data_IF_147610464598
#
_entry.id   IF_147610464598
#
_cell.length_a   1.000
_cell.length_b   1.000
_cell.length_c   1.000
_cell.angle_alpha   90.00
_cell.angle_beta   90.00
_cell.angle_gamma   90.00
#
_symmetry.space_group_name_H-M   'P 1'
#
loop_
_entity.id
_entity.type
_entity.pdbx_description
1 polymer ?
#
# COMPACT_ATOMS: atom_id res chain seq x y z
N UNK A 1 3.65 53.64 -25.92
CA UNK A 1 3.54 53.27 -24.32
C UNK A 1 2.20 51.89 -23.88
N UNK A 2 1.68 51.49 -24.86
CA UNK A 2 0.85 50.49 -24.86
C UNK A 2 1.27 48.75 -24.64
N UNK A 3 2.66 48.78 -25.49
CA UNK A 3 3.33 47.20 -25.54
C UNK A 3 4.04 46.69 -24.38
N UNK A 4 4.54 47.60 -23.57
CA UNK A 4 5.19 47.11 -22.17
C UNK A 4 4.42 46.60 -21.54
N UNK A 5 3.01 47.11 -21.50
CA UNK A 5 1.84 46.46 -20.48
C UNK A 5 1.97 45.54 -20.57
N UNK A 6 1.33 45.08 -22.25
CA UNK A 6 1.15 43.45 -22.65
C UNK A 6 2.25 42.57 -21.97
N UNK A 7 3.31 42.98 -21.56
CA UNK A 7 4.62 41.70 -21.93
C UNK A 7 4.59 41.50 -20.18
N UNK A 8 4.07 42.14 -19.47
CA UNK A 8 4.13 41.98 -17.69
C UNK A 8 2.98 41.24 -17.70
N UNK A 9 2.13 41.38 -18.09
CA UNK A 9 0.64 40.41 -17.96
C UNK A 9 1.23 38.93 -18.56
N UNK A 10 2.00 38.36 -19.43
CA UNK A 10 2.09 37.09 -19.68
C UNK A 10 3.08 36.79 -18.95
N UNK A 11 4.22 37.71 -18.57
CA UNK A 11 4.75 36.66 -17.48
C UNK A 11 4.69 36.20 -15.96
N UNK A 12 2.74 37.42 -15.74
CA UNK A 12 2.55 36.57 -14.29
C UNK A 12 1.51 35.45 -14.55
N UNK A 13 1.37 34.98 -15.84
CA UNK A 13 0.61 33.21 -16.14
C UNK A 13 1.70 32.58 -15.67
N UNK A 14 2.56 32.61 -16.04
CA UNK A 14 3.51 31.28 -15.93
C UNK A 14 4.33 30.77 -14.40
N UNK A 15 4.02 31.57 -13.44
CA UNK A 15 3.98 31.66 -12.20
C UNK A 15 2.71 30.85 -11.27
N UNK A 16 1.84 30.61 -11.98
CA UNK A 16 0.99 30.22 -11.16
C UNK A 16 0.53 28.82 -11.30
N UNK A 17 1.30 28.42 -11.99
CA UNK A 17 1.36 26.52 -12.10
C UNK A 17 1.63 25.41 -11.16
N UNK A 18 1.77 26.09 -10.09
CA UNK A 18 2.48 25.12 -9.21
C UNK A 18 2.12 25.45 -7.74
N UNK A 19 0.98 25.58 -7.70
CA UNK A 19 0.32 25.54 -6.14
C UNK A 19 0.15 23.95 -5.82
N UNK A 20 0.86 23.39 -5.04
CA UNK A 20 0.84 21.86 -4.51
C UNK A 20 -0.97 22.25 -4.39
N UNK A 21 -1.49 21.01 -4.92
CA UNK A 21 -3.08 20.57 -5.09
C UNK A 21 -3.27 20.84 -3.33
N UNK A 22 -3.99 21.27 -2.11
CA UNK A 22 -4.11 21.08 -0.73
C UNK A 22 -4.16 19.68 -0.75
N UNK A 23 -3.67 19.25 0.75
CA UNK A 23 -3.46 18.10 0.77
C UNK A 23 -4.50 17.59 1.64
N UNK A 24 -5.70 17.06 0.40
CA UNK A 24 -6.97 16.53 1.09
C UNK A 24 -6.92 15.95 2.50
N UNK A 25 -6.63 16.49 3.40
CA UNK A 25 -6.94 15.88 4.96
C UNK A 25 -7.54 14.34 4.43
N UNK A 26 -7.06 13.23 4.73
CA UNK A 26 -7.23 11.67 4.53
C UNK A 26 -8.46 11.88 5.03
N UNK A 27 -9.63 11.71 3.90
CA UNK A 27 -10.89 11.50 4.45
C UNK A 27 -10.58 10.36 4.73
N UNK A 28 -11.26 10.30 6.92
CA UNK A 28 -11.72 9.35 7.79
C UNK A 28 -12.30 8.16 6.66
N UNK A 29 -11.39 7.56 6.46
CA UNK A 29 -11.80 6.01 5.83
C UNK A 29 -12.63 5.54 6.22
N UNK A 30 -13.93 5.62 6.28
CA UNK A 30 -15.00 4.89 6.64
C UNK A 30 -15.20 3.45 5.94
N UNK A 31 -13.75 2.45 6.32
CA UNK A 31 -13.58 1.18 6.41
C UNK A 31 -14.79 0.76 6.22
N UNK A 32 -15.15 -0.37 5.52
CA UNK A 32 -16.70 -0.92 5.90
C UNK A 32 -16.21 -2.05 7.33
N UNK A 33 -15.71 -1.51 8.25
CA UNK A 33 -15.53 -2.09 9.45
C UNK A 33 -16.15 -3.17 9.86
N UNK A 34 -17.85 -2.84 9.81
CA UNK A 34 -19.02 -3.64 10.09
C UNK A 34 -19.36 -5.20 9.63
N UNK A 35 -18.80 -5.36 8.48
CA UNK A 35 -18.77 -6.55 7.88
C UNK A 35 -17.90 -7.72 8.71
N UNK A 36 -16.75 -7.12 8.98
CA UNK A 36 -15.84 -8.05 9.59
C UNK A 36 -15.93 -7.83 11.42
N UNK A 37 -15.91 -9.28 11.92
CA UNK A 37 -15.66 -9.12 13.54
C UNK A 37 -14.35 -8.20 13.75
N UNK A 38 -14.64 -8.11 15.44
CA UNK A 38 -13.77 -7.79 16.30
C UNK A 38 -12.33 -8.59 16.28
N UNK A 39 -12.47 -9.94 16.55
CA UNK A 39 -11.68 -10.61 16.92
C UNK A 39 -10.78 -10.78 15.53
N UNK A 40 -11.54 -11.05 14.54
CA UNK A 40 -10.92 -11.52 13.09
C UNK A 40 -10.20 -9.93 12.81
N UNK A 41 -10.69 -8.56 13.10
CA UNK A 41 -9.61 -7.62 13.43
C UNK A 41 -8.30 -7.46 14.40
N UNK A 42 -8.67 -8.15 14.83
CA UNK A 42 -7.37 -8.15 16.24
C UNK A 42 -6.18 -9.20 15.76
N UNK A 43 -7.14 -10.09 15.31
CA UNK A 43 -5.75 -11.46 14.58
C UNK A 43 -5.50 -10.93 13.60
N UNK A 44 -5.84 -10.22 12.59
CA UNK A 44 -5.33 -9.51 11.68
C UNK A 44 -4.57 -8.53 11.63
N UNK A 45 -4.09 -7.64 13.07
CA UNK A 45 -3.36 -6.71 13.54
C UNK A 45 -1.99 -7.01 14.44
N UNK A 46 -1.46 -8.23 13.72
CA UNK A 46 -0.33 -8.77 13.63
C UNK A 46 0.77 -7.87 14.73
N UNK A 47 0.63 -6.95 13.45
CA UNK A 47 1.79 -5.96 13.73
C UNK A 47 1.93 -4.61 14.89
N UNK A 48 0.96 -4.78 15.58
CA UNK A 48 0.51 -3.32 16.52
C UNK A 48 1.49 -3.29 17.12
N UNK A 49 2.66 -3.99 17.79
CA UNK A 49 3.50 -3.70 18.97
C UNK A 49 4.94 -3.94 17.76
N UNK A 50 5.22 -3.98 16.75
CA UNK A 50 6.60 -3.75 16.09
C UNK A 50 6.73 -2.58 16.28
N UNK A 51 8.00 -1.94 17.39
CA UNK A 51 8.40 -1.32 16.91
C UNK A 51 9.36 -0.32 15.75
N UNK A 52 10.04 -1.32 15.11
CA UNK A 52 10.59 -1.52 14.07
C UNK A 52 9.69 -1.30 12.69
N UNK A 53 8.75 -1.33 12.49
CA UNK A 53 7.86 -0.48 11.15
C UNK A 53 7.48 0.54 11.58
N UNK A 54 6.98 1.09 10.57
CA UNK A 54 6.45 2.57 10.11
C UNK A 54 4.50 1.87 10.41
N UNK A 55 3.23 2.72 10.50
CA UNK A 55 2.52 2.62 10.32
C UNK A 55 1.52 1.90 8.99
N UNK A 56 2.66 2.70 8.17
CA UNK A 56 1.86 1.88 6.64
C UNK A 56 2.35 0.72 6.68
N UNK A 57 3.56 0.52 6.90
CA UNK A 57 4.14 -1.04 7.08
C UNK A 57 3.15 -1.91 8.02
N UNK A 58 2.44 -1.47 9.07
CA UNK A 58 1.69 -2.04 9.58
C UNK A 58 0.28 -2.26 8.96
N UNK A 59 0.15 -1.54 8.31
CA UNK A 59 -1.29 -1.90 7.28
C UNK A 59 -1.12 -2.37 6.47
N UNK A 60 -0.23 -2.28 6.02
CA UNK A 60 0.29 -3.51 4.64
C UNK A 60 0.16 -5.01 5.40
N UNK A 61 0.74 -5.44 6.60
CA UNK A 61 0.50 -6.62 7.29
C UNK A 61 -0.54 -6.70 7.65
N UNK A 62 -1.68 -5.67 7.89
CA UNK A 62 -3.29 -5.90 8.56
C UNK A 62 -4.00 -6.81 7.47
N UNK A 63 -3.45 -5.85 6.09
CA UNK A 63 -4.79 -5.95 5.22
C UNK A 63 -4.72 -6.89 4.11
N UNK A 64 -3.18 -7.83 4.34
CA UNK A 64 -2.30 -9.01 3.65
C UNK A 64 -3.11 -9.99 4.63
N UNK A 65 -3.39 -9.79 5.65
CA UNK A 65 -4.27 -10.89 6.93
C UNK A 65 -5.34 -10.74 6.98
N UNK A 66 -6.09 -9.93 6.31
CA UNK A 66 -7.09 -9.96 6.16
C UNK A 66 -7.82 -10.67 4.58
N UNK A 67 -6.72 -10.56 3.64
CA UNK A 67 -6.55 -11.18 2.02
C UNK A 67 -6.37 -12.75 2.70
N UNK A 68 -5.58 -12.81 3.88
CA UNK A 68 -5.21 -14.26 3.98
C UNK A 68 -6.70 -15.32 4.71
N UNK A 69 -7.11 -14.35 5.63
CA UNK A 69 -8.20 -15.38 6.57
C UNK A 69 -9.42 -15.32 5.84
N UNK A 70 -9.63 -13.94 5.25
CA UNK A 70 -11.12 -14.23 4.48
C UNK A 70 -10.65 -13.71 2.92
N UNK A 71 -10.78 -14.04 2.24
CA UNK A 71 -10.07 -13.76 0.36
C UNK A 71 -11.82 -13.26 -0.04
N UNK A 72 -12.76 -13.58 0.25
CA UNK A 72 -13.75 -13.90 -0.19
C UNK A 72 -14.29 -12.31 0.17
N UNK A 73 -14.25 -12.46 1.76
CA UNK A 73 -14.48 -11.18 2.51
C UNK A 73 -13.91 -9.94 2.36
N UNK A 74 -12.78 -10.57 1.88
CA UNK A 74 -11.58 -9.19 1.98
C UNK A 74 -12.27 -8.28 0.22
N UNK A 75 -12.11 -9.43 -0.67
CA UNK A 75 -12.64 -8.55 -2.02
C UNK A 75 -14.19 -8.14 -2.17
N UNK A 76 -14.97 -8.03 -1.33
CA UNK A 76 -16.48 -7.46 -1.27
C UNK A 76 -16.34 -6.58 0.04
N UNK A 77 -15.62 -6.25 0.62
CA UNK A 77 -14.95 -4.87 1.43
C UNK A 77 -14.04 -4.36 0.73
N UNK A 78 -12.64 -4.47 1.57
CA UNK A 78 -12.11 -3.40 0.92
C UNK A 78 -11.04 -3.12 -0.47
N UNK A 79 -11.55 -4.39 -0.78
CA UNK A 79 -11.28 -4.40 -2.27
C UNK A 79 -12.57 -3.81 -3.19
N UNK A 80 -13.37 -3.72 -3.01
CA UNK A 80 -14.37 -2.93 -3.99
C UNK A 80 -14.56 -1.85 -3.61
N UNK A 81 -14.44 -1.03 -2.32
CA UNK A 81 -14.21 -0.07 -2.17
C UNK A 81 -13.20 0.72 -2.66
N UNK A 82 -11.98 -0.29 -2.45
CA UNK A 82 -10.16 0.37 -2.95
C UNK A 82 -10.60 0.85 -4.65
N UNK A 83 -11.40 0.01 -5.51
CA UNK A 83 -11.36 -0.20 -6.76
C UNK A 83 -12.61 1.29 -6.93
N UNK A 84 -13.62 1.47 -6.58
CA UNK A 84 -14.58 2.31 -6.78
C UNK A 84 -14.22 4.18 -6.30
N UNK A 85 -13.05 3.94 -5.28
CA UNK A 85 -12.66 5.30 -4.38
C UNK A 85 -11.28 5.70 -5.89
N UNK A 86 -10.64 4.90 -6.24
CA UNK A 86 -9.66 4.88 -7.05
C UNK A 86 -10.39 5.02 -8.54
N UNK A 87 -11.21 5.20 -8.94
CA UNK A 87 -12.06 4.81 -10.20
C UNK A 87 -11.45 3.95 -11.46
N UNK A 88 -11.21 2.74 -10.85
CA UNK A 88 -10.33 1.49 -11.52
C UNK A 88 -11.70 0.93 -11.82
N UNK A 89 -11.54 0.83 -13.30
CA UNK A 89 -12.12 0.22 -14.00
C UNK A 89 -11.95 -1.43 -14.15
N UNK A 90 -12.85 -2.23 -14.25
CA UNK A 90 -12.71 -3.34 -14.37
C UNK A 90 -11.91 -3.77 -15.69
N UNK A 91 -10.73 -4.84 -15.28
CA UNK A 91 -9.68 -5.08 -16.44
C UNK A 91 -9.70 -6.45 -15.63
N UNK A 92 -8.56 -7.09 -16.87
CA UNK A 92 -8.47 -8.84 -16.69
C UNK A 92 -7.92 -8.89 -15.45
N UNK A 93 -6.68 -7.98 -15.05
CA UNK A 93 -6.47 -8.01 -13.67
C UNK A 93 -6.86 -8.11 -12.15
N UNK A 94 -8.22 -7.36 -12.59
CA UNK A 94 -9.09 -7.29 -11.52
C UNK A 94 -9.98 -8.12 -10.73
N UNK A 95 -10.23 -8.85 -12.26
CA UNK A 95 -11.11 -9.96 -12.32
C UNK A 95 -10.26 -11.38 -12.13
N UNK A 96 -8.81 -11.27 -12.39
CA UNK A 96 -7.79 -12.32 -12.01
C UNK A 96 -8.01 -12.49 -10.54
N UNK A 97 -7.41 -11.00 -9.92
CA UNK A 97 -7.23 -10.80 -8.65
C UNK A 97 -8.71 -11.08 -7.79
N UNK A 98 -10.22 -10.56 -8.33
CA UNK A 98 -11.46 -11.24 -7.42
C UNK A 98 -11.74 -12.34 -7.29
N UNK A 99 -10.97 -13.54 -8.52
CA UNK A 99 -11.02 -14.92 -8.88
C UNK A 99 -9.99 -15.48 -7.94
N UNK A 100 -8.66 -14.93 -7.52
CA UNK A 100 -8.34 -15.86 -6.39
C UNK A 100 -8.71 -15.55 -4.99
N UNK A 101 -8.84 -14.40 -4.99
CA UNK A 101 -9.31 -14.13 -3.17
C UNK A 101 -10.42 -14.63 -2.97
N UNK A 102 -11.76 -15.15 -3.95
CA UNK A 102 -12.40 -16.00 -4.19
C UNK A 102 -12.48 -17.16 -3.81
N UNK A 103 -11.20 -17.69 -4.19
CA UNK A 103 -10.56 -19.36 -4.28
C UNK A 103 -9.68 -19.30 -2.95
N UNK A 104 -8.96 -18.34 -2.51
CA UNK A 104 -8.05 -18.14 -1.48
C UNK A 104 -8.31 -19.10 -0.45
N UNK A 105 -8.03 -20.38 0.68
CA UNK A 105 -8.24 -20.59 1.68
C UNK A 105 -7.79 -19.94 2.39
N UNK A 106 -8.36 -19.95 3.97
CA UNK A 106 -8.26 -19.36 5.04
C UNK A 106 -6.98 -19.55 5.50
N UNK A 107 -6.14 -18.78 5.89
CA UNK A 107 -4.75 -19.01 6.22
C UNK A 107 -4.26 -18.51 7.32
N UNK A 108 -3.45 -18.76 8.57
CA UNK A 108 -2.79 -18.26 9.38
C UNK A 108 -2.72 -16.94 8.94
N UNK A 109 -2.63 -15.58 10.13
CA UNK A 109 -1.94 -14.17 9.66
C UNK A 109 -0.52 -14.34 9.85
N UNK A 110 0.32 -13.72 8.98
CA UNK A 110 1.71 -13.57 8.66
C UNK A 110 2.18 -12.93 10.34
N UNK A 111 3.15 -13.07 10.82
CA UNK A 111 3.90 -12.57 11.77
C UNK A 111 5.44 -11.75 11.66
N UNK A 112 4.79 -10.31 11.43
CA UNK A 112 6.17 -9.47 11.43
C UNK A 112 7.17 -9.94 12.11
N UNK A 113 8.42 -9.75 11.38
CA UNK A 113 9.83 -10.58 11.93
C UNK A 113 11.07 -9.27 11.85
N UNK A 114 11.71 -8.56 12.76
CA UNK A 114 12.39 -7.55 12.28
C UNK A 114 13.63 -7.99 11.80
N UNK A 115 14.10 -8.68 11.92
CA UNK A 115 15.74 -9.39 10.85
C UNK A 115 14.58 -9.59 9.72
N UNK A 116 13.72 -10.28 9.15
CA UNK A 116 13.11 -10.01 8.14
C UNK A 116 12.88 -8.88 7.21
N UNK A 117 12.23 -8.10 8.15
CA UNK A 117 12.17 -6.62 7.46
C UNK A 117 13.59 -5.60 7.27
N UNK A 118 14.37 -6.17 8.38
CA UNK A 118 15.31 -5.41 8.03
C UNK A 118 16.60 -5.69 6.41
N UNK A 119 16.17 -7.49 6.65
CA UNK A 119 16.68 -7.90 5.12
C UNK A 119 16.07 -6.97 4.04
N UNK A 120 14.90 -7.53 4.08
CA UNK A 120 14.20 -7.18 3.18
C UNK A 120 14.39 -5.64 2.63
N UNK A 121 14.69 -4.87 3.59
CA UNK A 121 14.81 -3.19 3.51
C UNK A 121 16.00 -2.89 2.80
N UNK A 122 16.96 -3.78 2.92
CA UNK A 122 18.22 -3.65 3.10
C UNK A 122 18.32 -4.08 1.31
N UNK A 123 17.36 -5.00 0.67
CA UNK A 123 17.50 -5.45 -0.28
C UNK A 123 16.72 -4.09 -1.34
N UNK A 124 15.62 -3.54 -0.64
CA UNK A 124 15.08 -2.48 -1.55
C UNK A 124 16.22 -1.66 -1.84
N UNK A 125 16.80 -1.24 -0.59
CA UNK A 125 17.45 0.22 -0.73
C UNK A 125 18.91 -0.18 -2.02
N UNK A 126 19.22 -1.47 -1.69
CA UNK A 126 20.55 -1.56 -2.49
C UNK A 126 19.83 -2.13 -4.45
N UNK A 127 18.76 -2.55 -4.36
CA UNK A 127 17.74 -2.86 -5.64
C UNK A 127 17.82 -1.10 -6.46
N UNK A 128 17.30 -0.29 -5.38
CA UNK A 128 16.97 1.23 -5.71
C UNK A 128 18.01 1.57 -6.26
N UNK A 129 19.24 1.89 -5.60
CA UNK A 129 20.60 2.37 -6.14
C UNK A 129 21.25 1.98 -7.19
N UNK A 130 20.62 0.38 -7.36
CA UNK A 130 21.29 -0.28 -8.71
C UNK A 130 20.52 0.00 -9.94
N UNK A 131 19.12 0.35 -9.89
CA UNK A 131 18.03 0.17 -10.85
C UNK A 131 17.87 -1.18 -11.51
N UNK A 132 17.96 -2.15 -10.70
CA UNK A 132 18.12 -3.37 -10.83
C UNK A 132 16.31 -4.18 -9.85
N UNK A 133 15.63 -4.49 -10.76
CA UNK A 133 14.83 -5.08 -10.26
C UNK A 133 14.54 -6.83 -10.25
N UNK A 134 13.85 -7.45 -9.10
CA UNK A 134 14.25 -8.81 -8.73
C UNK A 134 14.82 -9.75 -7.62
N UNK A 135 15.19 -10.90 -8.20
CA UNK A 135 15.54 -11.67 -6.43
C UNK A 135 17.10 -11.83 -6.53
N UNK A 136 18.08 -10.91 -6.84
CA UNK A 136 19.29 -10.94 -6.98
C UNK A 136 19.82 -10.95 -5.22
N UNK A 137 20.78 -11.69 -5.27
CA UNK A 137 21.17 -11.99 -3.60
C UNK A 137 20.63 -12.78 -3.12
N UNK A 138 19.55 -13.86 -3.36
CA UNK A 138 18.39 -14.37 -2.76
C UNK A 138 19.22 -15.16 -1.99
N UNK A 139 20.12 -16.19 -2.28
CA UNK A 139 20.88 -17.33 -1.49
C UNK A 139 21.48 -15.94 -0.27
N UNK A 140 22.13 -15.12 -0.22
CA UNK A 140 22.57 -14.29 0.56
C UNK A 140 21.62 -14.04 1.93
N UNK A 141 20.27 -13.58 1.10
CA UNK A 141 19.26 -13.15 2.18
C UNK A 141 18.58 -13.97 2.77
N UNK A 142 18.68 -15.56 2.33
CA UNK A 142 18.18 -16.58 2.60
C UNK A 142 18.31 -17.32 3.95
N UNK A 143 19.90 -16.71 4.29
CA UNK A 143 20.72 -17.41 5.23
C UNK A 143 19.85 -17.09 6.31
N UNK A 144 19.82 -17.72 7.33
CA UNK A 144 19.69 -17.65 8.63
C UNK A 144 19.97 -16.23 9.00
N UNK A 145 19.31 -15.55 9.95
CA UNK A 145 19.58 -13.85 10.85
C UNK A 145 19.73 -14.59 11.86
N UNK A 146 21.38 -14.66 12.69
CA UNK A 146 21.16 -15.58 13.72
C UNK A 146 20.73 -15.14 14.83
N UNK A 147 20.08 -15.80 16.07
CA UNK A 147 19.51 -15.71 17.42
C UNK A 147 20.32 -14.06 17.91
#
# INVERSE_FOLDING_TARGET
MVYILNIVFALQILLAGFTPKPVEKPAKVVLTISQWDSETLEKANTAINADYLSQEEKNIILYTNLARMNGPLFAETYLEEFLEKENIKNSKYVSSLKKDLKKSPSMQPLQPQKDLSEVAKGHAITSGKKGTLGHQGFEKRAKPVSP
#
